data_IF_508426445158
#
_entry.id   IF_508426445158
#
_cell.length_a   1.000
_cell.length_b   1.000
_cell.length_c   1.000
_cell.angle_alpha   90.00
_cell.angle_beta   90.00
_cell.angle_gamma   90.00
#
_symmetry.space_group_name_H-M   'P 1'
#
loop_
_entity.id
_entity.type
_entity.pdbx_description
1 polymer ?
#
# COMPACT_ATOMS: atom_id res chain seq x y z
N UNK A 1 20.93 56.56 41.53
CA UNK A 1 20.88 57.74 41.04
C UNK A 1 19.16 57.32 40.02
N UNK A 2 18.76 58.77 39.93
CA UNK A 2 17.40 58.79 40.48
C UNK A 2 16.65 59.44 39.25
N UNK A 3 15.49 58.67 38.59
CA UNK A 3 14.63 59.64 37.91
C UNK A 3 13.46 58.62 38.35
N UNK A 4 12.53 59.58 38.64
CA UNK A 4 11.37 60.83 38.50
C UNK A 4 10.59 60.28 38.16
N UNK A 5 9.22 60.41 39.06
CA UNK A 5 7.75 59.90 38.25
C UNK A 5 7.17 61.40 38.54
N UNK A 6 6.67 61.52 37.50
CA UNK A 6 5.98 62.95 37.33
C UNK A 6 4.22 62.81 36.83
N UNK A 7 3.18 63.07 37.17
CA UNK A 7 2.18 62.76 36.74
C UNK A 7 1.45 63.60 35.84
N UNK A 8 0.78 63.71 34.48
CA UNK A 8 0.49 64.68 33.62
C UNK A 8 -0.82 64.39 33.87
N UNK A 9 -2.09 64.99 34.26
CA UNK A 9 -3.20 65.19 34.27
C UNK A 9 -3.73 66.23 32.54
N UNK A 10 -5.04 65.78 32.36
CA UNK A 10 -5.48 66.46 31.52
C UNK A 10 -5.72 66.81 30.05
N UNK A 11 -7.22 66.22 29.66
CA UNK A 11 -7.51 65.87 27.92
C UNK A 11 -8.72 65.55 27.44
N UNK A 12 -9.76 65.94 28.48
CA UNK A 12 -11.25 65.07 28.03
C UNK A 12 -11.30 66.01 26.25
N UNK A 13 -11.71 64.83 25.51
CA UNK A 13 -12.36 65.32 24.26
C UNK A 13 -12.49 64.02 23.74
N UNK A 14 -14.24 64.18 23.27
CA UNK A 14 -15.05 63.19 23.34
C UNK A 14 -15.36 62.79 21.71
N UNK A 15 -14.39 62.01 21.26
CA UNK A 15 -14.79 61.55 20.19
C UNK A 15 -15.49 60.52 20.05
N UNK A 16 -17.09 60.01 19.65
CA UNK A 16 -17.98 59.31 20.02
C UNK A 16 -16.98 57.79 19.06
N UNK A 17 -17.28 56.89 20.27
CA UNK A 17 -17.37 55.97 19.98
C UNK A 17 -18.42 55.45 19.19
N UNK A 18 -18.10 55.23 17.58
CA UNK A 18 -19.26 54.37 16.80
C UNK A 18 -19.03 53.14 17.58
N UNK A 19 -19.84 52.98 18.64
CA UNK A 19 -20.35 51.26 18.64
C UNK A 19 -21.31 50.84 17.69
N UNK A 20 -20.21 49.92 16.84
CA UNK A 20 -20.04 48.82 15.78
C UNK A 20 -20.53 47.81 16.85
N UNK A 21 -21.96 47.46 17.04
CA UNK A 21 -22.63 46.36 17.80
C UNK A 21 -22.25 44.85 17.49
N UNK A 22 -21.32 44.71 18.81
CA UNK A 22 -20.80 42.94 18.44
C UNK A 22 -21.52 42.07 18.54
N UNK A 23 -22.84 42.35 18.03
CA UNK A 23 -23.98 41.45 18.55
C UNK A 23 -24.37 40.45 17.44
N UNK A 24 -23.59 41.05 16.35
CA UNK A 24 -24.06 40.04 15.04
C UNK A 24 -22.80 39.58 13.88
N UNK A 25 -21.68 39.36 14.80
CA UNK A 25 -20.69 38.24 14.29
C UNK A 25 -21.61 36.67 14.23
N UNK A 26 -21.93 36.94 12.87
CA UNK A 26 -23.08 35.98 12.83
C UNK A 26 -22.21 34.50 12.76
N UNK A 27 -22.86 33.11 13.79
CA UNK A 27 -22.33 31.79 14.13
C UNK A 27 -21.61 31.26 12.66
N UNK A 28 -21.98 31.85 11.36
CA UNK A 28 -21.59 31.75 9.80
C UNK A 28 -20.25 32.45 9.55
N UNK A 29 -19.81 33.55 10.29
CA UNK A 29 -18.67 34.22 10.11
C UNK A 29 -17.66 33.26 11.10
N UNK A 30 -17.54 33.19 12.51
CA UNK A 30 -16.82 32.30 12.79
C UNK A 30 -17.13 30.70 12.12
N UNK A 31 -17.62 30.20 11.58
CA UNK A 31 -17.66 29.21 10.97
C UNK A 31 -16.77 29.20 9.52
N UNK A 32 -16.83 30.08 9.21
CA UNK A 32 -16.53 31.09 7.57
C UNK A 32 -14.86 31.11 7.84
N UNK A 33 -14.42 31.46 8.93
CA UNK A 33 -13.07 32.09 9.61
C UNK A 33 -12.35 30.68 9.59
N UNK A 34 -13.24 29.95 11.01
CA UNK A 34 -12.73 28.74 10.82
C UNK A 34 -12.70 27.98 10.11
N UNK A 35 -13.53 27.63 9.11
CA UNK A 35 -12.77 26.74 7.29
C UNK A 35 -11.95 27.54 6.63
N UNK A 36 -11.82 28.76 7.04
CA UNK A 36 -10.17 29.38 6.28
C UNK A 36 -9.37 28.83 7.10
N UNK A 37 -9.49 29.31 8.19
CA UNK A 37 -7.91 28.82 9.31
C UNK A 37 -7.37 27.17 9.48
N UNK A 38 -8.16 26.48 9.56
CA UNK A 38 -8.11 25.32 9.76
C UNK A 38 -7.07 24.60 8.86
N UNK A 39 -7.38 24.55 7.77
CA UNK A 39 -6.75 24.31 6.69
C UNK A 39 -4.82 24.82 6.65
N UNK A 40 -4.78 25.89 6.69
CA UNK A 40 -3.73 27.20 6.48
C UNK A 40 -2.80 25.69 7.75
N UNK A 41 -3.80 25.60 9.09
CA UNK A 41 -2.68 25.26 10.51
C UNK A 41 -2.25 23.57 10.27
N UNK A 42 -3.20 23.37 9.59
CA UNK A 42 -3.15 21.80 9.36
C UNK A 42 -1.43 21.70 8.16
N UNK A 43 -1.93 22.52 7.20
CA UNK A 43 -0.69 22.35 6.18
C UNK A 43 0.60 23.25 6.79
N UNK A 44 0.52 23.49 7.99
CA UNK A 44 1.84 24.17 8.54
C UNK A 44 2.58 23.15 9.65
N UNK A 45 1.79 22.44 9.97
CA UNK A 45 2.03 21.38 11.15
C UNK A 45 2.27 20.31 10.07
N UNK A 46 1.49 19.73 8.71
CA UNK A 46 1.99 19.15 8.13
C UNK A 46 3.38 19.04 7.59
N UNK A 47 3.70 20.47 7.42
CA UNK A 47 5.20 21.12 7.18
C UNK A 47 6.69 20.84 8.18
N UNK A 48 5.81 21.01 9.08
CA UNK A 48 6.59 20.98 10.25
C UNK A 48 7.04 19.84 10.84
N UNK A 49 6.21 18.78 10.63
CA UNK A 49 6.20 17.43 10.60
C UNK A 49 6.82 16.94 9.34
N UNK A 50 7.08 16.69 8.34
CA UNK A 50 7.37 16.52 7.22
C UNK A 50 9.41 17.02 7.59
N UNK A 51 9.15 18.10 7.75
CA UNK A 51 11.04 18.74 7.76
C UNK A 51 11.16 17.91 9.00
N UNK A 52 10.92 17.77 10.33
CA UNK A 52 11.05 17.04 11.28
C UNK A 52 11.55 15.53 10.55
N UNK A 53 10.91 14.65 10.12
CA UNK A 53 10.74 13.70 10.02
C UNK A 53 11.72 13.58 8.49
N UNK A 54 11.91 14.55 8.07
CA UNK A 54 13.03 14.68 6.87
C UNK A 54 14.71 14.56 7.72
N UNK A 55 14.49 15.03 8.62
CA UNK A 55 16.00 14.65 9.09
C UNK A 55 15.92 13.98 9.87
N UNK A 56 15.21 13.24 10.54
CA UNK A 56 15.34 12.19 11.38
C UNK A 56 15.62 10.91 10.26
N UNK A 57 15.03 11.40 9.01
CA UNK A 57 14.68 9.83 7.80
C UNK A 57 16.62 10.18 7.40
N UNK A 58 16.71 11.46 7.01
CA UNK A 58 17.98 11.45 6.69
C UNK A 58 19.37 10.91 7.98
N UNK A 59 19.21 10.97 9.05
CA UNK A 59 20.18 10.31 10.22
C UNK A 59 19.95 9.09 10.35
N UNK A 60 18.53 8.61 10.46
CA UNK A 60 18.63 6.75 10.18
C UNK A 60 18.95 6.53 8.50
N UNK A 61 18.53 7.36 7.86
CA UNK A 61 18.97 6.46 6.40
C UNK A 61 20.26 6.28 6.11
N UNK A 62 21.29 7.24 6.42
CA UNK A 62 22.84 7.28 6.87
C UNK A 62 23.15 5.81 7.70
N UNK A 63 22.80 5.47 8.81
CA UNK A 63 22.90 4.73 9.98
C UNK A 63 22.23 3.10 9.15
N UNK A 64 21.11 3.37 8.56
CA UNK A 64 20.71 2.14 7.35
C UNK A 64 21.72 1.61 6.20
N UNK A 65 22.34 2.54 5.39
CA UNK A 65 23.07 2.51 4.24
C UNK A 65 24.54 1.91 4.88
N UNK A 66 24.78 2.01 6.50
CA UNK A 66 26.09 1.55 6.78
C UNK A 66 25.61 0.19 7.17
N UNK A 67 24.39 -0.31 7.72
CA UNK A 67 24.06 -1.68 8.06
C UNK A 67 24.17 -2.51 6.53
N UNK A 68 23.17 -1.69 5.40
CA UNK A 68 23.15 -2.90 4.24
C UNK A 68 24.42 -2.46 3.84
N UNK A 69 25.76 -2.02 3.82
CA UNK A 69 26.93 -2.33 3.18
C UNK A 69 27.76 -3.14 4.44
N UNK A 70 27.67 -3.37 5.89
CA UNK A 70 28.08 -4.42 6.60
C UNK A 70 27.73 -5.15 6.30
N UNK A 71 26.03 -5.50 6.03
CA UNK A 71 24.91 -7.02 6.22
C UNK A 71 26.28 -7.54 4.47
N UNK A 72 26.04 -6.43 3.67
CA UNK A 72 26.76 -7.12 2.01
C UNK A 72 28.11 -8.19 2.71
N UNK A 73 29.16 -6.82 3.15
CA UNK A 73 30.44 -7.58 3.53
C UNK A 73 30.38 -8.87 4.21
N UNK A 74 29.42 -9.18 5.03
CA UNK A 74 28.76 -10.19 6.14
C UNK A 74 28.83 -11.08 5.52
N UNK A 75 27.95 -10.85 4.25
CA UNK A 75 27.30 -12.24 3.21
C UNK A 75 29.16 -12.74 2.67
N UNK A 76 29.31 -11.75 2.47
CA UNK A 76 30.75 -12.22 1.36
C UNK A 76 31.89 -13.03 2.55
N UNK A 77 32.07 -11.98 3.41
CA UNK A 77 32.77 -13.04 4.48
C UNK A 77 32.35 -14.16 4.81
N UNK A 78 30.74 -14.47 4.95
CA UNK A 78 30.15 -15.78 5.16
C UNK A 78 30.61 -16.68 3.73
N UNK A 79 30.45 -16.73 2.98
CA UNK A 79 30.82 -17.20 1.69
C UNK A 79 32.27 -17.60 2.05
N UNK A 80 33.24 -16.74 2.27
CA UNK A 80 34.21 -16.98 1.95
C UNK A 80 35.11 -17.78 2.92
N UNK A 81 34.10 -18.01 4.12
CA UNK A 81 34.75 -18.79 5.39
C UNK A 81 34.03 -20.16 5.14
N UNK A 82 33.20 -20.53 4.35
CA UNK A 82 32.69 -21.83 4.00
C UNK A 82 32.81 -22.51 2.92
N UNK A 83 33.78 -21.73 2.08
CA UNK A 83 34.61 -22.16 0.99
C UNK A 83 35.95 -22.52 1.78
N UNK A 84 36.51 -21.36 2.78
CA UNK A 84 37.55 -21.76 3.88
C UNK A 84 37.36 -23.42 4.38
N UNK A 85 36.32 -23.12 4.99
CA UNK A 85 36.12 -23.94 6.25
C UNK A 85 35.64 -25.59 5.22
N UNK A 86 35.04 -25.73 3.92
CA UNK A 86 35.37 -26.96 2.91
C UNK A 86 36.75 -27.23 2.42
N UNK A 87 37.22 -26.28 1.64
CA UNK A 87 38.54 -26.33 1.42
C UNK A 87 39.86 -26.79 2.64
N UNK A 88 39.32 -26.66 4.16
CA UNK A 88 40.44 -27.10 4.95
C UNK A 88 39.84 -28.88 5.38
N UNK A 89 38.66 -28.98 4.73
CA UNK A 89 37.98 -30.44 5.61
C UNK A 89 38.87 -30.77 4.18
N UNK A 90 38.54 -30.77 2.89
CA UNK A 90 38.82 -31.19 1.52
C UNK A 90 40.12 -32.18 1.76
N UNK A 91 41.28 -31.31 2.64
CA UNK A 91 42.57 -32.14 2.96
C UNK A 91 42.49 -33.35 3.59
N UNK A 92 41.44 -33.69 4.45
CA UNK A 92 41.40 -34.65 4.89
C UNK A 92 40.20 -35.93 4.45
N UNK A 93 39.33 -35.52 3.95
CA UNK A 93 38.47 -36.22 2.63
C UNK A 93 38.07 -36.01 1.71
N UNK A 94 37.15 -36.68 0.53
CA UNK A 94 37.11 -35.61 -0.96
C UNK A 94 36.18 -34.64 -0.61
N UNK A 95 36.64 -33.60 -1.45
CA UNK A 95 35.86 -32.43 -1.09
C UNK A 95 34.54 -32.24 -1.01
N UNK A 96 34.02 -33.10 -1.50
CA UNK A 96 32.48 -33.14 -2.19
C UNK A 96 31.46 -33.64 -0.84
N UNK A 97 32.16 -34.48 0.00
CA UNK A 97 32.24 -35.13 0.93
C UNK A 97 32.36 -34.32 2.18
N UNK A 98 33.46 -33.35 2.14
CA UNK A 98 33.20 -31.77 3.05
C UNK A 98 32.23 -30.96 2.59
N UNK A 99 31.92 -30.83 1.33
CA UNK A 99 30.72 -29.75 1.14
C UNK A 99 29.24 -30.04 1.77
N UNK A 100 28.85 -31.65 1.66
CA UNK A 100 28.31 -32.34 2.03
C UNK A 100 27.96 -32.25 3.41
N UNK A 101 28.97 -32.66 4.43
CA UNK A 101 28.97 -32.05 5.71
C UNK A 101 28.68 -30.93 6.07
N UNK A 102 29.26 -30.15 5.76
CA UNK A 102 29.42 -28.67 5.92
C UNK A 102 27.60 -28.20 5.54
N UNK A 103 27.22 -28.80 4.65
CA UNK A 103 25.71 -28.58 4.23
C UNK A 103 24.13 -28.59 5.42
N UNK A 104 24.72 -30.17 6.02
CA UNK A 104 23.87 -30.74 6.78
C UNK A 104 24.38 -30.17 7.84
N UNK A 105 25.41 -29.27 8.80
CA UNK A 105 25.64 -29.09 9.72
C UNK A 105 24.79 -27.22 9.76
N UNK A 106 25.16 -26.87 8.37
CA UNK A 106 23.92 -25.32 8.51
C UNK A 106 22.48 -25.92 8.24
N UNK A 107 22.08 -27.27 7.74
CA UNK A 107 20.74 -27.43 7.93
C UNK A 107 20.34 -27.13 8.87
N UNK A 108 21.12 -28.46 10.16
CA UNK A 108 20.31 -27.99 11.82
C UNK A 108 20.27 -26.85 12.10
N UNK A 109 21.10 -26.01 11.95
CA UNK A 109 21.18 -24.88 12.39
C UNK A 109 20.66 -23.96 12.17
N UNK A 110 20.47 -24.13 10.46
CA UNK A 110 18.74 -23.29 10.17
C UNK A 110 17.48 -23.97 10.32
N UNK A 111 17.79 -25.39 10.84
CA UNK A 111 16.14 -25.94 11.45
C UNK A 111 16.08 -25.57 12.71
N UNK A 112 16.91 -25.08 13.79
CA UNK A 112 16.76 -24.96 15.13
C UNK A 112 16.33 -23.76 15.11
N UNK A 113 17.05 -22.28 14.09
CA UNK A 113 16.42 -21.31 14.21
C UNK A 113 15.49 -21.22 13.76
N UNK A 114 14.73 -21.36 12.45
CA UNK A 114 13.56 -21.87 12.24
C UNK A 114 12.31 -22.23 13.10
N UNK A 115 13.06 -23.38 13.88
CA UNK A 115 11.96 -23.98 15.25
C UNK A 115 11.53 -22.75 16.13
N UNK A 116 13.14 -21.56 16.63
CA UNK A 116 12.65 -20.71 17.33
C UNK A 116 12.15 -19.50 16.59
N UNK A 117 12.38 -19.66 15.74
CA UNK A 117 11.49 -18.47 15.06
C UNK A 117 10.10 -18.14 15.24
N UNK A 118 9.75 -19.72 14.48
CA UNK A 118 8.25 -20.02 14.27
C UNK A 118 8.03 -20.20 15.58
N UNK A 119 8.36 -20.92 16.69
CA UNK A 119 8.06 -20.64 18.30
C UNK A 119 7.77 -19.00 18.97
N UNK A 120 8.71 -18.28 18.39
CA UNK A 120 8.52 -17.36 19.02
C UNK A 120 7.21 -16.09 18.63
N UNK A 121 7.04 -16.26 17.03
CA UNK A 121 6.38 -15.36 16.26
C UNK A 121 4.82 -16.54 16.55
N UNK A 122 4.55 -17.74 16.72
CA UNK A 122 3.65 -17.83 17.21
C UNK A 122 2.82 -17.59 19.08
N UNK A 123 4.03 -17.67 19.76
CA UNK A 123 3.99 -16.93 21.07
C UNK A 123 3.69 -15.13 21.11
N UNK A 124 4.04 -14.66 19.74
CA UNK A 124 3.40 -13.21 19.96
C UNK A 124 2.01 -13.10 18.84
N UNK A 125 1.46 -13.68 18.89
CA UNK A 125 -0.07 -14.30 18.37
C UNK A 125 -1.02 -14.23 19.24
N UNK A 126 -1.97 -13.01 19.50
CA UNK A 126 -2.52 -12.80 18.03
C UNK A 126 -2.25 -11.51 17.98
N UNK A 127 -1.63 -11.31 16.36
CA UNK A 127 -0.79 -9.94 16.11
C UNK A 127 -1.83 -8.88 15.34
N UNK A 128 -3.68 -9.32 15.28
CA UNK A 128 -4.56 -8.50 15.64
C UNK A 128 -4.45 -7.78 16.44
N UNK A 129 -4.20 -6.42 16.54
CA UNK A 129 -4.13 -5.55 17.72
C UNK A 129 -5.49 -5.25 18.38
N UNK A 130 -6.11 -6.48 18.68
CA UNK A 130 -7.75 -6.39 19.89
C UNK A 130 -8.25 -4.80 19.96
N UNK A 131 -7.37 -3.96 20.71
CA UNK A 131 -7.83 -2.42 20.80
C UNK A 131 -8.07 -1.75 19.75
N UNK A 132 -7.09 -1.93 18.39
CA UNK A 132 -7.46 -1.04 17.12
C UNK A 132 -8.74 -1.73 16.48
N UNK A 133 -8.83 -2.93 16.76
CA UNK A 133 -9.75 -3.68 15.80
C UNK A 133 -11.11 -3.80 17.01
N UNK A 134 -11.36 -3.48 17.84
CA UNK A 134 -12.52 -3.32 18.43
C UNK A 134 -12.53 -2.02 18.73
N UNK A 135 -12.00 -0.84 18.27
CA UNK A 135 -12.08 0.61 18.32
C UNK A 135 -12.97 0.95 16.96
N UNK A 136 -12.44 0.25 15.53
CA UNK A 136 -12.75 0.29 14.71
C UNK A 136 -14.53 -0.28 14.32
N UNK A 137 -14.80 -1.23 15.08
CA UNK A 137 -16.03 -2.23 15.08
C UNK A 137 -16.51 -1.14 15.91
N UNK A 138 -16.53 -0.89 17.49
CA UNK A 138 -17.49 0.31 17.51
C UNK A 138 -17.79 1.57 17.33
N UNK A 139 -16.85 2.48 16.63
CA UNK A 139 -16.98 3.66 15.61
C UNK A 139 -18.12 3.35 14.44
N UNK A 140 -17.69 2.21 14.32
CA UNK A 140 -18.72 1.38 12.82
C UNK A 140 -20.15 1.51 13.85
N UNK A 141 -20.44 0.94 14.93
CA UNK A 141 -21.04 0.62 15.82
C UNK A 141 -21.98 2.04 16.09
N UNK A 142 -21.03 2.53 16.42
CA UNK A 142 -21.87 4.20 17.15
C UNK A 142 -22.37 4.74 16.10
N UNK A 143 -21.48 4.69 14.70
CA UNK A 143 -22.44 5.75 13.30
C UNK A 143 -23.63 4.63 12.40
N UNK A 144 -23.48 3.35 13.29
CA UNK A 144 -24.89 3.14 12.54
C UNK A 144 -26.49 2.98 13.42
N UNK A 145 -25.79 2.73 14.91
CA UNK A 145 -26.60 2.62 15.88
C UNK A 145 -27.10 3.67 17.16
N UNK A 146 -26.02 4.74 16.53
CA UNK A 146 -25.60 5.78 17.84
C UNK A 146 -25.34 5.70 19.24
N UNK A 147 -25.81 6.37 20.09
CA UNK A 147 -25.88 6.04 21.74
C UNK A 147 -26.18 4.93 22.25
N UNK A 148 -27.20 3.71 21.47
CA UNK A 148 -27.39 2.64 21.87
C UNK A 148 -26.16 1.87 22.23
N UNK A 149 -25.63 1.78 20.66
CA UNK A 149 -24.44 0.49 20.69
C UNK A 149 -23.39 1.27 21.50
N UNK A 150 -23.82 0.64 22.78
CA UNK A 150 -22.42 0.57 24.13
C UNK A 150 -21.10 -0.29 24.27
N UNK A 151 -20.26 -0.18 24.19
CA UNK A 151 -19.00 -0.82 24.49
C UNK A 151 -19.40 -2.36 24.71
N UNK A 152 -20.05 -2.30 26.19
CA UNK A 152 -20.02 -3.53 26.89
C UNK A 152 -20.94 -4.51 25.90
N UNK A 153 -21.69 -3.72 25.08
CA UNK A 153 -22.52 -5.04 23.55
C UNK A 153 -21.50 -5.55 22.78
N UNK A 154 -20.49 -4.75 22.65
CA UNK A 154 -19.20 -5.43 21.64
C UNK A 154 -18.36 -6.42 22.63
N UNK A 155 -18.36 -6.26 23.51
CA UNK A 155 -17.61 -7.00 24.53
C UNK A 155 -18.11 -8.63 24.90
N UNK A 156 -19.45 -8.51 25.42
CA UNK A 156 -20.38 -9.26 24.87
C UNK A 156 -20.20 -10.33 23.84
N UNK A 157 -20.81 -9.56 22.98
CA UNK A 157 -20.72 -10.31 21.68
C UNK A 157 -19.51 -10.97 21.01
N UNK A 158 -17.91 -10.09 21.33
CA UNK A 158 -17.12 -10.91 21.38
C UNK A 158 -16.55 -12.41 21.97
N UNK A 159 -17.02 -11.77 23.48
CA UNK A 159 -16.70 -13.51 24.66
C UNK A 159 -17.32 -14.61 23.86
N UNK A 160 -18.97 -14.31 23.73
CA UNK A 160 -19.93 -15.19 23.27
C UNK A 160 -19.51 -15.93 21.89
N UNK A 161 -18.72 -14.84 20.86
CA UNK A 161 -18.00 -15.43 19.63
C UNK A 161 -16.61 -16.47 19.85
N UNK A 162 -16.33 -16.04 20.64
CA UNK A 162 -15.28 -16.92 21.05
C UNK A 162 -15.39 -18.15 22.06
N UNK A 163 -16.21 -17.86 22.97
CA UNK A 163 -16.87 -19.14 23.57
C UNK A 163 -17.42 -20.37 22.70
N UNK A 164 -18.12 -20.00 21.46
CA UNK A 164 -19.15 -20.09 20.38
C UNK A 164 -17.26 -21.16 19.81
N UNK A 165 -16.72 -20.58 19.55
CA UNK A 165 -15.56 -21.26 18.58
C UNK A 165 -14.76 -22.48 19.43
N UNK A 166 -14.31 -21.89 20.79
CA UNK A 166 -14.36 -22.73 21.63
C UNK A 166 -14.73 -23.84 21.89
N UNK A 167 -16.08 -23.77 22.30
CA UNK A 167 -17.53 -25.07 22.00
C UNK A 167 -17.14 -26.02 20.39
N UNK A 168 -17.17 -24.97 19.15
CA UNK A 168 -17.38 -25.59 18.29
C UNK A 168 -16.11 -26.04 18.25
N UNK A 169 -14.42 -26.06 19.05
CA UNK A 169 -13.43 -26.29 18.61
C UNK A 169 -13.33 -28.19 19.93
N UNK A 170 -13.85 -27.83 20.82
CA UNK A 170 -14.09 -28.80 21.76
C UNK A 170 -15.21 -30.29 21.13
N UNK A 171 -16.45 -29.58 20.76
CA UNK A 171 -17.10 -30.36 19.56
C UNK A 171 -16.67 -30.83 19.05
N UNK A 172 -15.40 -30.38 17.88
CA UNK A 172 -15.09 -30.82 17.02
C UNK A 172 -13.68 -31.74 17.19
N UNK A 173 -13.07 -31.48 18.94
CA UNK A 173 -11.98 -32.27 18.70
C UNK A 173 -12.75 -33.82 20.09
N UNK A 174 -14.24 -33.68 20.14
CA UNK A 174 -15.11 -34.48 20.88
C UNK A 174 -15.76 -35.08 20.17
N UNK A 175 -15.90 -35.17 18.65
CA UNK A 175 -16.81 -35.77 17.76
C UNK A 175 -16.07 -36.95 16.94
N UNK A 176 -15.82 -38.12 17.27
CA UNK A 176 -15.62 -39.55 16.57
C UNK A 176 -16.35 -39.56 15.28
N UNK A 177 -17.02 -38.86 14.93
CA UNK A 177 -17.53 -38.95 13.34
C UNK A 177 -16.91 -37.67 12.80
N UNK A 178 -16.25 -36.58 12.96
CA UNK A 178 -14.83 -36.15 12.07
C UNK A 178 -14.03 -37.27 11.47
N UNK A 179 -14.21 -38.03 11.22
CA UNK A 179 -13.62 -38.58 9.55
C UNK A 179 -13.91 -37.14 8.27
N UNK A 180 -13.15 -36.79 8.06
CA UNK A 180 -13.08 -35.98 7.12
C UNK A 180 -14.19 -36.69 6.01
N UNK A 181 -15.18 -35.93 5.55
CA UNK A 181 -16.42 -36.48 4.84
C UNK A 181 -15.36 -37.55 3.79
N UNK A 182 -15.63 -38.72 3.35
CA UNK A 182 -14.35 -39.63 2.85
C UNK A 182 -14.48 -38.84 1.36
N UNK A 183 -13.09 -39.24 0.87
CA UNK A 183 -12.59 -38.29 0.28
C UNK A 183 -13.34 -38.77 -1.09
N UNK A 184 -14.04 -37.76 -1.38
CA UNK A 184 -14.87 -38.33 -2.79
C UNK A 184 -15.06 -38.95 -3.86
N UNK A 185 -15.87 -40.15 -3.74
CA UNK A 185 -15.58 -41.11 -4.42
C UNK A 185 -14.92 -40.83 -5.74
N UNK A 186 -14.72 -41.67 -6.75
CA UNK A 186 -13.75 -41.34 -8.19
C UNK A 186 -14.87 -41.15 -9.21
N UNK A 187 -16.25 -41.76 -9.07
CA UNK A 187 -17.81 -41.43 -9.95
C UNK A 187 -17.57 -39.82 -9.44
N UNK A 188 -18.31 -39.69 -8.56
CA UNK A 188 -17.96 -38.12 -7.93
C UNK A 188 -17.29 -37.30 -8.40
N UNK A 189 -16.03 -37.51 -8.41
CA UNK A 189 -15.21 -36.70 -9.15
C UNK A 189 -15.06 -36.28 -10.80
N UNK A 190 -15.48 -37.60 -11.27
CA UNK A 190 -15.91 -37.85 -13.16
C UNK A 190 -16.90 -36.78 -12.99
N UNK A 191 -17.77 -36.62 -12.30
CA UNK A 191 -19.51 -35.93 -12.76
C UNK A 191 -19.18 -34.60 -11.82
N UNK A 192 -18.49 -34.11 -11.32
CA UNK A 192 -17.73 -32.63 -11.01
C UNK A 192 -17.32 -32.39 -12.18
N UNK A 193 -16.34 -33.36 -12.80
CA UNK A 193 -15.23 -32.80 -13.29
C UNK A 193 -16.09 -32.41 -14.98
N UNK A 194 -16.97 -33.28 -15.19
CA UNK A 194 -18.01 -33.32 -16.58
C UNK A 194 -18.50 -31.94 -16.70
N UNK A 195 -19.63 -31.88 -15.16
CA UNK A 195 -20.29 -30.54 -15.00
C UNK A 195 -19.18 -29.08 -14.96
N UNK A 196 -18.02 -29.36 -14.71
CA UNK A 196 -16.84 -27.72 -14.86
C UNK A 196 -16.38 -28.35 -16.18
N UNK A 197 -16.37 -28.89 -16.84
CA UNK A 197 -15.89 -28.77 -17.92
C UNK A 197 -17.62 -28.57 -19.50
N UNK A 198 -18.42 -28.62 -18.59
CA UNK A 198 -19.84 -28.08 -19.56
C UNK A 198 -19.54 -26.76 -19.45
N UNK A 199 -19.34 -26.12 -17.86
CA UNK A 199 -19.64 -25.03 -17.44
C UNK A 199 -18.68 -24.05 -17.87
N UNK A 200 -17.29 -24.71 -18.38
CA UNK A 200 -16.49 -23.45 -18.85
C UNK A 200 -16.49 -23.27 -20.51
N UNK A 201 -17.36 -24.61 -20.72
CA UNK A 201 -17.39 -24.27 -22.56
C UNK A 201 -18.37 -23.44 -22.34
N UNK A 202 -19.81 -22.85 -21.85
CA UNK A 202 -20.81 -21.69 -21.81
C UNK A 202 -19.52 -20.89 -21.70
N UNK A 203 -19.05 -20.60 -20.33
CA UNK A 203 -17.90 -19.74 -19.76
C UNK A 203 -17.09 -18.81 -21.55
N UNK A 204 -16.47 -19.76 -22.10
CA UNK A 204 -15.92 -19.89 -23.37
C UNK A 204 -16.86 -19.33 -24.50
N UNK A 205 -17.76 -19.90 -24.70
CA UNK A 205 -18.36 -19.61 -25.62
C UNK A 205 -19.21 -18.15 -25.79
N UNK A 206 -19.72 -17.67 -24.25
CA UNK A 206 -19.93 -16.31 -23.98
C UNK A 206 -18.84 -15.59 -24.03
N UNK A 207 -17.79 -15.60 -23.77
CA UNK A 207 -16.31 -15.00 -23.96
C UNK A 207 -16.08 -14.57 -25.36
N UNK A 208 -16.18 -15.43 -26.20
CA UNK A 208 -16.27 -15.63 -27.88
C UNK A 208 -17.09 -14.26 -28.04
N UNK A 209 -18.28 -14.66 -28.04
CA UNK A 209 -19.70 -14.15 -27.98
C UNK A 209 -19.63 -12.40 -28.01
N UNK A 210 -18.81 -12.03 -26.62
CA UNK A 210 -18.55 -10.49 -26.31
C UNK A 210 -17.60 -10.12 -27.01
N UNK A 211 -16.46 -11.00 -27.16
CA UNK A 211 -15.16 -10.53 -28.06
C UNK A 211 -15.78 -9.63 -29.37
N UNK A 212 -16.37 -10.64 -29.99
CA UNK A 212 -17.30 -10.11 -31.78
C UNK A 212 -17.84 -9.03 -31.26
N UNK A 213 -18.96 -8.51 -30.23
CA UNK A 213 -19.41 -7.65 -30.17
C UNK A 213 -18.92 -6.65 -29.86
N UNK A 214 -17.61 -6.50 -28.79
CA UNK A 214 -16.59 -5.30 -28.55
C UNK A 214 -15.81 -4.97 -29.94
N UNK A 215 -15.59 -5.85 -30.40
CA UNK A 215 -14.33 -6.02 -32.25
C UNK A 215 -15.11 -5.16 -32.91
N UNK A 216 -16.71 -5.45 -33.18
CA UNK A 216 -17.40 -4.55 -33.94
C UNK A 216 -17.42 -3.22 -33.77
N UNK A 217 -18.27 -3.12 -32.62
CA UNK A 217 -18.26 -1.98 -31.32
C UNK A 217 -16.76 -1.22 -31.98
N UNK A 218 -15.92 -1.88 -31.79
CA UNK A 218 -14.69 -1.11 -32.05
C UNK A 218 -14.19 -0.18 -33.29
N UNK A 219 -14.52 -1.31 -34.19
CA UNK A 219 -14.41 -1.18 -35.38
C UNK A 219 -15.18 -0.23 -35.87
N UNK A 220 -16.47 0.64 -35.37
CA UNK A 220 -17.55 1.52 -35.54
C UNK A 220 -17.31 2.78 -35.01
N UNK A 221 -16.45 2.87 -33.92
CA UNK A 221 -15.40 3.52 -33.61
C UNK A 221 -14.50 4.27 -34.17
N UNK A 222 -13.63 3.28 -34.46
CA UNK A 222 -12.11 3.56 -35.02
C UNK A 222 -12.60 4.00 -36.51
N UNK A 223 -13.51 3.50 -37.16
CA UNK A 223 -14.59 4.19 -39.01
C UNK A 223 -15.05 5.64 -38.42
N UNK A 224 -15.44 5.48 -37.70
CA UNK A 224 -16.41 6.86 -37.32
C UNK A 224 -14.90 7.91 -36.77
N UNK A 225 -14.31 7.55 -35.77
CA UNK A 225 -12.86 8.23 -35.70
C UNK A 225 -11.82 8.54 -36.92
N UNK A 226 -11.71 7.73 -37.98
CA UNK A 226 -10.87 7.84 -38.74
C UNK A 226 -11.50 8.53 -40.15
N UNK A 227 -13.18 8.74 -40.26
CA UNK A 227 -13.53 9.22 -41.04
C UNK A 227 -13.32 10.65 -40.27
N UNK A 228 -13.85 11.36 -39.63
CA UNK A 228 -13.70 12.31 -38.69
C UNK A 228 -12.32 13.29 -38.78
N UNK A 229 -11.19 12.51 -38.37
CA UNK A 229 -9.99 13.10 -38.74
C UNK A 229 -9.01 12.86 -40.36
N UNK A 230 -9.88 12.23 -41.09
CA UNK A 230 -9.83 12.36 -42.71
C UNK A 230 -10.74 13.81 -43.66
N UNK A 231 -11.74 13.91 -42.73
CA UNK A 231 -12.61 14.93 -43.14
C UNK A 231 -12.15 15.95 -43.28
N UNK A 232 -10.90 16.19 -42.18
CA UNK A 232 -10.49 17.94 -42.05
C UNK A 232 -9.18 17.81 -42.79
N UNK A 233 -9.26 17.94 -44.02
CA UNK A 233 -8.22 18.04 -45.01
C UNK A 233 -8.33 19.80 -45.05
N UNK A 234 -7.18 20.54 -44.53
CA UNK A 234 -7.10 21.67 -44.43
C UNK A 234 -6.50 22.58 -43.07
N UNK A 235 -7.37 22.43 -41.86
CA UNK A 235 -7.52 23.77 -41.23
C UNK A 235 -7.09 23.44 -39.74
N UNK A 236 -6.30 22.01 -39.45
CA UNK A 236 -5.93 21.50 -38.25
C UNK A 236 -5.00 22.68 -37.96
N UNK A 237 -3.57 23.18 -38.55
CA UNK A 237 -3.13 24.32 -38.25
C UNK A 237 -3.28 25.20 -38.45
N UNK A 238 -4.80 25.80 -38.91
CA UNK A 238 -5.44 27.16 -38.49
C UNK A 238 -5.63 27.19 -37.30
N UNK A 239 -6.77 25.85 -36.87
CA UNK A 239 -7.61 26.29 -35.95
C UNK A 239 -6.57 26.32 -34.37
N UNK A 240 -5.64 25.46 -34.19
CA UNK A 240 -4.83 25.13 -33.53
C UNK A 240 -3.86 26.70 -33.19
N UNK A 241 -3.44 27.26 -34.43
CA UNK A 241 -2.79 28.62 -34.33
C UNK A 241 -3.71 29.83 -34.05
N UNK A 242 -4.84 29.84 -34.45
CA UNK A 242 -6.12 31.18 -34.23
C UNK A 242 -6.80 31.06 -32.42
N UNK A 243 -6.50 29.82 -31.83
CA UNK A 243 -6.74 30.16 -30.52
C UNK A 243 -5.31 30.56 -29.68
N UNK A 244 -4.71 31.52 -30.77
CA UNK A 244 -3.71 31.79 -29.85
C UNK A 244 -3.36 33.21 -29.48
N UNK A 245 -4.92 34.22 -29.56
CA UNK A 245 -4.51 35.39 -29.23
C UNK A 245 -5.96 35.85 -29.15
N UNK A 246 -6.47 35.56 -28.09
CA UNK A 246 -7.51 36.60 -26.57
C UNK A 246 -8.13 35.23 -26.23
N UNK A 247 -7.30 35.33 -25.63
CA UNK A 247 -7.33 34.69 -23.44
C UNK A 247 -6.04 34.50 -23.26
N UNK A 248 -5.59 35.61 -22.77
CA UNK A 248 -4.34 35.73 -22.23
C UNK A 248 -4.18 36.59 -20.78
N UNK A 249 -4.08 35.40 -20.30
CA UNK A 249 -3.34 35.80 -18.82
C UNK A 249 -4.51 36.13 -17.74
N UNK A 250 -4.49 35.56 -16.30
CA UNK A 250 -3.01 35.19 -15.52
C UNK A 250 -3.62 34.20 -14.19
N UNK A 251 -3.57 32.72 -14.38
CA UNK A 251 -3.48 31.87 -13.06
C UNK A 251 -2.21 30.78 -13.77
N UNK A 252 -0.63 31.62 -13.56
CA UNK A 252 0.61 30.23 -13.53
C UNK A 252 1.26 30.88 -12.23
N UNK A 253 1.49 29.80 -11.70
CA UNK A 253 2.60 28.72 -11.35
C UNK A 253 2.95 27.85 -10.62
N UNK A 254 2.87 26.82 -11.46
CA UNK A 254 3.71 25.51 -10.41
C UNK A 254 3.31 23.98 -11.25
N UNK A 255 3.68 23.84 -12.43
CA UNK A 255 3.44 22.45 -13.42
C UNK A 255 4.30 22.34 -14.30
N UNK A 256 6.01 21.63 -14.26
CA UNK A 256 7.22 22.18 -14.62
C UNK A 256 7.20 20.57 -14.78
N UNK A 257 7.10 19.73 -15.88
CA UNK A 257 7.77 18.25 -16.32
C UNK A 257 7.56 17.30 -15.65
N UNK A 258 6.61 16.40 -15.85
CA UNK A 258 6.07 14.69 -15.54
C UNK A 258 6.43 13.81 -16.43
N UNK A 259 6.69 14.68 -17.94
CA UNK A 259 6.23 13.97 -18.99
C UNK A 259 7.31 13.38 -20.03
N UNK A 260 8.71 13.67 -19.48
CA UNK A 260 10.04 13.41 -20.55
C UNK A 260 10.89 12.23 -19.65
N UNK A 261 10.20 11.45 -18.68
CA UNK A 261 11.42 10.81 -17.97
C UNK A 261 11.07 9.26 -18.02
N UNK A 262 10.24 8.62 -18.98
CA UNK A 262 9.51 7.28 -19.15
C UNK A 262 10.26 6.53 -20.03
N UNK A 263 11.21 7.47 -21.51
CA UNK A 263 11.08 7.06 -22.67
C UNK A 263 12.50 6.15 -22.40
N UNK A 264 13.50 5.99 -21.45
CA UNK A 264 14.30 4.91 -21.25
C UNK A 264 13.93 3.56 -20.87
N UNK A 265 12.49 3.83 -20.68
CA UNK A 265 12.09 2.16 -20.08
C UNK A 265 11.24 1.22 -21.16
N UNK A 266 10.72 1.76 -22.34
CA UNK A 266 10.53 0.78 -23.16
C UNK A 266 11.67 0.39 -23.95
N UNK A 267 12.40 0.35 -23.66
CA UNK A 267 13.79 -0.39 -24.39
C UNK A 267 13.89 -1.82 -23.64
N UNK A 268 13.50 -1.53 -22.40
CA UNK A 268 13.61 -2.62 -21.10
C UNK A 268 12.80 -3.96 -21.40
N UNK A 269 11.38 -3.46 -22.19
CA UNK A 269 10.52 -4.53 -22.95
C UNK A 269 10.81 -5.43 -24.05
N UNK A 270 11.52 -5.27 -24.66
CA UNK A 270 12.00 -6.21 -25.95
C UNK A 270 13.77 -6.59 -25.76
N UNK A 271 14.35 -6.33 -24.07
CA UNK A 271 15.31 -6.78 -23.74
C UNK A 271 15.33 -8.44 -23.44
N UNK A 272 13.74 -8.75 -22.66
CA UNK A 272 13.78 -9.96 -21.97
C UNK A 272 13.48 -10.57 -22.70
N UNK A 273 13.49 -11.00 -23.57
CA UNK A 273 13.05 -12.33 -24.61
C UNK A 273 14.55 -12.83 -24.91
N UNK A 274 15.35 -11.84 -25.20
CA UNK A 274 16.91 -12.00 -25.37
C UNK A 274 17.59 -12.88 -24.43
N UNK A 275 17.42 -12.08 -23.22
CA UNK A 275 17.69 -12.66 -22.13
C UNK A 275 17.62 -14.46 -21.82
N UNK A 276 16.22 -14.61 -21.68
CA UNK A 276 15.81 -15.82 -21.56
C UNK A 276 16.60 -17.09 -22.54
N UNK A 277 16.71 -16.77 -23.70
CA UNK A 277 17.63 -17.49 -25.18
C UNK A 277 18.67 -17.81 -24.44
N UNK A 278 19.08 -16.36 -24.12
CA UNK A 278 20.52 -16.78 -23.97
C UNK A 278 21.33 -17.70 -22.60
N UNK A 279 20.45 -17.58 -21.38
CA UNK A 279 20.02 -18.59 -20.43
C UNK A 279 19.98 -20.07 -20.55
N UNK A 280 19.31 -20.05 -21.58
CA UNK A 280 19.06 -21.31 -22.14
C UNK A 280 20.11 -22.10 -23.25
N UNK A 281 21.35 -20.89 -23.73
CA UNK A 281 22.25 -21.66 -24.71
C UNK A 281 23.47 -21.29 -23.85
N UNK A 282 23.30 -21.38 -22.36
CA UNK A 282 24.39 -21.37 -21.41
C UNK A 282 24.50 -23.08 -20.90
N UNK A 283 23.48 -23.33 -20.62
CA UNK A 283 23.23 -24.54 -19.89
C UNK A 283 23.09 -25.91 -20.85
N UNK A 284 23.89 -25.95 -21.98
CA UNK A 284 23.65 -26.59 -23.18
C UNK A 284 24.69 -27.17 -23.62
#
# INVERSE_FOLDING_TARGET
>A
MSHSVGPSTGGTSGTRSEHSDPGSASILDVVKVFARLLPKQLKDEAQLAKLELTEKAKTLGKGAAFVVVGLVFLLLATIALVGAAIAGLAQVMPAWLAALLLAVLFLIILAVAALIGVSTIKKALPLVPRKAVFGTKYDLGVVKEGSAYTESRVQREEQLARERKEQEKREAAQDPARQKPPAPTEEQLRHRLKLRREHLKTLRDDVQGRAETIQSTTKGFVDRTSRTVKATPKDVKGLLAQGGAKSGSRAGAGQAGIGERWQPLTVLAVAGSAFVVFLRKLFR
#
